data_IF_083761477587
#
_entry.id   IF_083761477587
#
_cell.length_a   1.000
_cell.length_b   1.000
_cell.length_c   1.000
_cell.angle_alpha   90.00
_cell.angle_beta   90.00
_cell.angle_gamma   90.00
#
_symmetry.space_group_name_H-M   'P 1'
#
loop_
_entity.id
_entity.type
_entity.pdbx_description
1 polymer ?
#
# COMPACT_ATOMS: atom_id res chain seq x y z
N UNK A 1 6.54 -4.11 9.27
CA UNK A 1 6.26 -3.14 9.90
C UNK A 1 4.68 -2.46 9.85
N UNK A 2 3.57 -3.01 9.50
CA UNK A 2 2.29 -2.24 9.94
C UNK A 2 1.79 -2.23 11.32
N UNK A 3 2.85 -3.62 11.92
CA UNK A 3 2.45 -4.25 13.06
C UNK A 3 2.91 -3.18 13.65
N UNK A 4 4.36 -2.91 13.88
CA UNK A 4 5.18 -2.40 14.56
C UNK A 4 4.55 -0.64 14.62
N UNK A 5 4.32 -0.24 13.33
CA UNK A 5 3.37 0.85 12.97
C UNK A 5 2.36 1.07 14.62
N UNK A 6 1.09 0.54 14.24
CA UNK A 6 0.05 -0.26 14.92
C UNK A 6 0.41 -0.39 16.18
N UNK A 7 1.59 -0.80 17.03
CA UNK A 7 2.08 -1.14 18.74
C UNK A 7 2.02 0.25 18.77
N UNK A 8 3.33 1.12 17.87
CA UNK A 8 3.55 2.35 18.71
C UNK A 8 2.77 3.83 18.76
N UNK A 9 1.37 3.42 17.66
CA UNK A 9 0.24 4.17 17.60
C UNK A 9 -0.50 3.98 18.77
N UNK A 10 -0.83 2.90 19.80
CA UNK A 10 -1.36 2.12 20.70
C UNK A 10 -0.56 2.95 22.05
N UNK A 11 1.12 2.50 21.98
CA UNK A 11 1.75 2.50 22.92
C UNK A 11 1.90 4.34 23.08
N UNK A 12 1.87 5.17 22.57
CA UNK A 12 1.76 6.51 22.16
C UNK A 12 0.33 6.92 22.71
N UNK A 13 -0.64 5.75 23.12
CA UNK A 13 -2.25 6.52 23.21
C UNK A 13 -3.10 7.04 22.21
N UNK A 14 -2.53 6.80 20.67
CA UNK A 14 -3.07 7.71 20.02
C UNK A 14 -3.88 6.83 19.27
N UNK A 15 -5.61 7.96 19.75
CA UNK A 15 -7.12 7.01 19.37
C UNK A 15 -6.99 7.57 17.84
N UNK A 16 -7.45 6.77 17.27
CA UNK A 16 -8.10 6.75 16.20
C UNK A 16 -8.30 5.76 15.50
N UNK A 17 -8.55 5.69 14.06
CA UNK A 17 -8.63 4.50 12.81
C UNK A 17 -7.74 5.44 12.18
N UNK A 18 -6.42 4.61 11.22
CA UNK A 18 -5.46 5.17 10.53
C UNK A 18 -5.78 3.88 9.22
N UNK A 19 -6.29 4.12 8.33
CA UNK A 19 -6.19 3.65 6.95
C UNK A 19 -4.36 3.98 6.04
N UNK A 20 -3.99 3.11 6.25
CA UNK A 20 -2.64 3.26 5.87
C UNK A 20 -2.40 2.03 4.48
N UNK A 21 -1.28 2.61 3.69
CA UNK A 21 -0.74 2.03 2.54
C UNK A 21 0.68 1.89 2.96
N UNK A 22 1.73 1.36 2.81
CA UNK A 22 2.94 0.96 2.88
C UNK A 22 3.61 0.69 1.39
N UNK A 23 4.15 0.97 0.80
CA UNK A 23 5.05 0.93 -0.29
C UNK A 23 6.19 0.95 0.10
N UNK A 24 7.13 -0.01 -1.03
CA UNK A 24 8.79 -0.09 -1.32
C UNK A 24 8.82 -0.29 -2.58
N UNK A 25 9.52 0.15 -3.95
CA UNK A 25 9.97 -0.49 -4.89
C UNK A 25 11.35 0.38 -4.86
N UNK A 26 12.20 -1.28 -5.31
CA UNK A 26 13.55 -1.35 -5.57
C UNK A 26 13.75 -1.36 -7.65
N UNK A 27 14.26 -0.24 -7.60
CA UNK A 27 14.60 -0.07 -8.90
C UNK A 27 15.62 -0.61 -9.83
N UNK A 28 16.59 -1.63 -9.49
CA UNK A 28 17.34 -2.32 -9.76
C UNK A 28 16.34 -3.74 -10.08
N UNK A 29 16.09 -4.32 -9.15
CA UNK A 29 15.32 -5.81 -9.05
C UNK A 29 13.07 -5.33 -10.39
N UNK A 30 13.83 -4.28 -10.24
CA UNK A 30 12.30 -3.96 -10.56
C UNK A 30 11.16 -4.40 -9.53
N UNK A 31 11.38 -4.30 -7.79
CA UNK A 31 10.67 -5.19 -7.09
C UNK A 31 9.68 -4.28 -6.56
N UNK A 32 8.42 -4.45 -6.79
CA UNK A 32 7.14 -3.55 -5.68
C UNK A 32 6.69 -4.13 -4.92
N UNK A 33 6.79 -3.92 -3.61
CA UNK A 33 6.39 -4.26 -2.16
C UNK A 33 4.95 -3.61 -2.25
N UNK A 34 3.78 -3.70 -1.77
CA UNK A 34 2.80 -2.96 -0.98
C UNK A 34 2.00 -3.71 0.03
N UNK A 35 1.67 -3.46 1.11
CA UNK A 35 0.75 -3.64 2.25
C UNK A 35 0.34 -2.87 2.68
N UNK A 36 -1.34 -3.42 2.98
CA UNK A 36 -2.04 -2.13 2.89
C UNK A 36 -3.04 -2.55 4.33
N UNK A 37 -3.06 -1.61 5.80
CA UNK A 37 -4.64 -1.48 6.32
C UNK A 37 -5.50 -0.53 6.41
N UNK A 38 -6.70 -1.22 5.75
CA UNK A 38 -7.92 -0.14 5.52
C UNK A 38 -7.97 0.74 4.41
N UNK A 39 -7.18 0.31 3.12
CA UNK A 39 -7.21 0.89 2.22
C UNK A 39 -7.21 -0.02 0.99
N UNK A 40 -8.08 -0.24 -0.02
CA UNK A 40 -8.39 -0.94 -1.04
C UNK A 40 -6.90 -0.44 -2.02
N UNK A 41 -6.28 -1.71 -2.71
CA UNK A 41 -5.02 -0.78 -4.06
C UNK A 41 -4.91 -1.93 -4.65
N UNK A 42 -4.97 -1.32 -6.10
CA UNK A 42 -5.08 -2.17 -7.25
C UNK A 42 -4.14 -2.04 -8.01
N UNK A 43 -2.66 -2.68 -8.13
CA UNK A 43 -1.43 -2.56 -8.77
C UNK A 43 -1.49 -2.69 -10.37
N UNK A 44 -0.93 -2.50 -11.24
CA UNK A 44 -1.16 -2.98 -12.48
C UNK A 44 0.30 -2.47 -12.57
N UNK A 45 1.13 -3.17 -12.93
CA UNK A 45 1.94 -3.32 -13.96
C UNK A 45 2.05 -3.48 -15.67
N UNK A 46 2.88 -3.82 -16.11
CA UNK A 46 3.25 -4.01 -17.65
C UNK A 46 2.35 -5.58 -17.74
N UNK A 47 3.08 -6.53 -17.00
CA UNK A 47 2.62 -7.85 -17.24
C UNK A 47 1.25 -8.59 -16.68
N UNK A 48 0.80 -7.86 -15.10
CA UNK A 48 -0.54 -8.44 -14.73
C UNK A 48 -1.02 -7.34 -13.54
N UNK A 49 -2.35 -7.74 -13.38
CA UNK A 49 -3.19 -6.24 -12.64
C UNK A 49 -3.38 -7.09 -11.30
N UNK A 50 -3.01 -7.34 -10.14
CA UNK A 50 -3.39 -7.73 -8.60
C UNK A 50 -3.94 -6.68 -7.63
N UNK A 51 -5.58 -6.91 -6.91
CA UNK A 51 -5.89 -6.13 -6.31
C UNK A 51 -5.52 -7.07 -5.06
N UNK A 52 -5.86 -6.08 -3.82
CA UNK A 52 -5.68 -6.10 -2.18
C UNK A 52 -6.93 -5.58 -1.82
N UNK A 53 -7.55 -5.95 -0.49
CA UNK A 53 -8.95 -5.55 -0.27
C UNK A 53 -8.73 -5.58 1.05
N UNK A 54 -8.28 -4.45 1.81
CA UNK A 54 -7.75 -4.49 3.20
C UNK A 54 -9.38 -4.16 3.87
N UNK A 55 -9.88 -4.67 5.05
CA UNK A 55 -10.21 -4.85 5.89
C UNK A 55 -10.40 -3.94 7.20
N UNK A 56 -9.33 -4.01 7.64
CA UNK A 56 -9.09 -2.98 8.84
C UNK A 56 -8.35 -2.15 8.79
N UNK A 57 -8.30 -1.10 9.16
CA UNK A 57 -7.16 0.04 9.24
C UNK A 57 -6.82 -0.05 10.71
N UNK A 58 -5.49 0.56 10.96
CA UNK A 58 -4.88 0.41 11.84
C UNK A 58 -5.12 1.21 13.08
N UNK A 59 -5.29 0.75 14.40
CA UNK A 59 -6.02 1.23 15.71
C UNK A 59 -7.15 0.93 15.67
N UNK A 60 -7.42 0.16 14.95
CA UNK A 60 -8.77 -0.99 15.49
C UNK A 60 -8.32 -2.10 16.69
N UNK A 61 -9.55 -2.25 17.08
CA UNK A 61 -9.51 -3.12 18.08
C UNK A 61 -9.53 -5.14 17.35
N UNK A 62 -9.77 -4.69 16.13
CA UNK A 62 -9.71 -6.52 15.40
C UNK A 62 -8.36 -6.51 14.89
N UNK A 63 -8.20 -8.00 14.91
CA UNK A 63 -7.29 -8.68 14.57
C UNK A 63 -6.80 -8.04 13.37
N UNK A 64 -5.85 -7.58 12.95
CA UNK A 64 -5.30 -6.89 11.69
C UNK A 64 -4.57 -8.39 10.22
N UNK A 65 -5.52 -8.48 9.61
CA UNK A 65 -4.45 -9.18 8.31
C UNK A 65 -3.90 -8.48 7.58
N UNK A 66 -2.78 -8.90 7.70
CA UNK A 66 -1.91 -7.58 7.05
C UNK A 66 -2.12 -9.07 5.37
N UNK A 67 -2.47 -7.98 4.42
CA UNK A 67 -1.75 -8.90 3.40
C UNK A 67 -1.16 -7.63 2.87
N UNK A 68 -0.58 -8.62 1.60
CA UNK A 68 0.85 -7.56 0.97
C UNK A 68 0.60 -8.76 -0.54
N UNK A 69 0.91 -7.53 -1.43
CA UNK A 69 1.39 -7.85 -2.88
C UNK A 69 2.99 -7.63 -2.95
N UNK A 70 3.68 -8.28 -3.57
CA UNK A 70 4.81 -8.27 -4.20
C UNK A 70 5.26 -8.65 -5.39
N UNK A 71 4.99 -7.73 -6.12
CA UNK A 71 5.44 -8.11 -8.01
C UNK A 71 6.81 -7.35 -8.58
N UNK A 72 6.83 -8.02 -9.66
CA UNK A 72 8.06 -7.35 -11.04
C UNK A 72 7.06 -6.39 -11.57
N UNK A 73 7.51 -5.37 -12.10
CA UNK A 73 7.54 -4.18 -12.79
C UNK A 73 8.31 -3.18 -12.71
N UNK A 74 8.44 -2.64 -14.34
CA UNK A 74 9.39 -1.69 -14.83
C UNK A 74 8.50 -0.53 -15.06
N UNK A 75 7.52 -0.91 -15.24
CA UNK A 75 6.27 0.66 -15.29
C UNK A 75 5.13 0.19 -14.43
N UNK A 76 4.87 0.83 -13.68
CA UNK A 76 3.61 0.67 -12.60
C UNK A 76 2.77 1.83 -12.22
N UNK A 77 1.52 1.57 -11.73
CA UNK A 77 0.26 2.53 -11.68
C UNK A 77 -0.06 1.76 -10.71
N UNK A 78 -0.19 2.50 -9.34
CA UNK A 78 -1.12 1.55 -8.28
C UNK A 78 -2.26 2.77 -7.94
N UNK A 79 -3.70 2.02 -8.04
CA UNK A 79 -4.65 3.23 -7.45
C UNK A 79 -5.28 2.63 -5.92
N UNK A 80 -5.02 3.47 -5.11
CA UNK A 80 -5.63 3.49 -3.76
C UNK A 80 -7.37 4.09 -3.68
N UNK A 81 -7.75 3.53 -2.91
CA UNK A 81 -8.81 4.35 -2.54
C UNK A 81 -9.39 3.71 -1.31
N UNK A 82 -10.30 4.26 -0.21
CA UNK A 82 -11.69 4.29 0.36
C UNK A 82 -12.55 4.50 -0.08
N UNK A 83 -13.78 4.72 1.22
CA UNK A 83 -14.85 4.92 0.71
C UNK A 83 -15.05 6.73 0.55
N UNK A 84 -14.62 7.65 0.49
CA UNK A 84 -14.23 8.68 0.51
C UNK A 84 -13.41 9.44 -0.54
N UNK A 85 -12.13 8.65 -0.85
CA UNK A 85 -10.73 9.22 -1.69
C UNK A 85 -10.70 7.74 -2.50
N UNK A 86 -10.19 8.77 -3.63
CA UNK A 86 -9.21 8.06 -4.35
C UNK A 86 -8.18 8.71 -4.98
N UNK A 87 -6.83 8.05 -4.85
CA UNK A 87 -5.87 8.05 -5.45
C UNK A 87 -5.20 7.53 -6.77
N UNK A 88 -4.28 7.75 -7.30
CA UNK A 88 -3.03 6.82 -8.25
C UNK A 88 -1.94 7.76 -8.30
N UNK A 89 -0.70 6.75 -7.88
CA UNK A 89 0.18 6.94 -7.97
C UNK A 89 1.05 5.85 -9.32
N UNK A 90 2.01 6.95 -9.80
CA UNK A 90 2.44 5.80 -11.38
C UNK A 90 4.11 6.09 -10.67
N UNK A 91 4.63 5.56 -11.49
CA UNK A 91 6.21 4.76 -11.66
C UNK A 91 6.48 4.67 -13.53
N UNK A 92 7.27 5.37 -13.76
CA UNK A 92 7.80 5.13 -15.15
C UNK A 92 9.28 4.94 -15.28
N UNK A 93 9.89 4.30 -16.00
CA UNK A 93 11.08 3.97 -16.04
C UNK A 93 11.80 5.31 -17.41
N UNK A 94 10.91 5.90 -18.17
CA UNK A 94 11.12 6.80 -19.40
C UNK A 94 10.94 7.69 -18.93
N UNK A 95 10.71 8.45 -17.91
CA UNK A 95 10.53 9.86 -17.44
C UNK A 95 12.30 10.12 -17.53
N UNK A 96 13.38 10.19 -18.77
CA UNK A 96 14.51 10.79 -18.91
C UNK A 96 13.29 12.52 -19.17
N UNK A 97 13.89 13.24 -18.54
CA UNK A 97 13.35 14.86 -18.62
C UNK A 97 13.76 15.35 -20.33
N UNK A 98 13.22 15.24 -21.02
CA UNK A 98 13.37 16.02 -22.26
C UNK A 98 13.79 17.54 -22.13
#
# INVERSE_FOLDING_TARGET
MLEQINTLLMDLGIKGQFPILLGYFHTESKTIVLASAGLNVKLKTENKEVELSSSAPLGSLQSIAYQQIMEKGIDWQCKIWNHKHRMTLMFNSLVEIL
#
